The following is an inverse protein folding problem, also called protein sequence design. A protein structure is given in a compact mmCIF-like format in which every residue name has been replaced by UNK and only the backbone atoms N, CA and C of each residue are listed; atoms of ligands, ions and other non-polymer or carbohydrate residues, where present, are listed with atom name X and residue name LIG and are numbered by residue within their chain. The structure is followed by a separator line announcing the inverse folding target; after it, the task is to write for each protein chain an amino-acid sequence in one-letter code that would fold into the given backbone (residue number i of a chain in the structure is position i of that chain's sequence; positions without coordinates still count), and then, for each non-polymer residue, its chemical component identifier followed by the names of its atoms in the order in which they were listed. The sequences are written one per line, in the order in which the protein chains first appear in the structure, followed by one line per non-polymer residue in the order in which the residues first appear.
data_IF_713014925760
#
_entry.id   IF_713014925760
#
_cell.length_a   1.000
_cell.length_b   1.000
_cell.length_c   1.000
_cell.angle_alpha   90.00
_cell.angle_beta   90.00
_cell.angle_gamma   90.00
#
_symmetry.space_group_name_H-M   'P 1'
#
loop_
_entity.id
_entity.type
_entity.pdbx_description
1 polymer ?
#
# COMPACT_ATOMS: atom_id res chain seq x y z
N UNK A 1 7.65 9.87 18.33
CA UNK A 1 8.10 9.43 16.44
C UNK A 1 8.18 7.37 16.96
N UNK A 2 8.50 6.72 17.99
CA UNK A 2 8.60 5.33 17.99
C UNK A 2 7.46 4.84 17.48
N UNK A 3 6.31 5.37 17.51
CA UNK A 3 4.75 4.95 17.36
C UNK A 3 4.57 5.21 14.93
N UNK A 4 5.00 5.89 14.67
CA UNK A 4 4.81 6.04 13.49
C UNK A 4 6.08 5.70 12.68
N UNK A 5 7.38 5.10 13.38
CA UNK A 5 8.39 4.73 12.64
C UNK A 5 8.20 3.16 13.00
N UNK A 6 7.11 2.98 13.29
CA UNK A 6 7.44 1.34 14.12
C UNK A 6 7.43 0.13 13.08
N UNK A 7 8.83 -0.86 13.53
CA UNK A 7 8.44 -2.04 11.90
C UNK A 7 7.89 -3.26 12.29
N UNK A 8 7.53 -3.01 13.68
CA UNK A 8 6.75 -4.21 13.76
C UNK A 8 4.90 -4.06 13.51
N UNK A 9 4.53 -2.61 14.14
CA UNK A 9 3.42 -1.88 12.79
C UNK A 9 3.36 -2.80 11.64
N UNK A 10 4.24 -1.99 10.95
CA UNK A 10 4.75 -1.98 9.45
C UNK A 10 4.19 -3.63 9.06
N UNK A 11 4.82 -4.91 9.69
CA UNK A 11 5.04 -6.20 9.53
C UNK A 11 3.84 -6.82 9.99
N UNK A 12 2.92 -6.22 10.98
CA UNK A 12 1.52 -7.01 11.25
C UNK A 12 0.70 -6.08 10.36
N UNK A 13 0.77 -5.08 9.62
CA UNK A 13 0.05 -4.52 8.41
C UNK A 13 0.12 -5.44 7.21
N UNK A 14 1.05 -5.78 6.81
CA UNK A 14 1.47 -6.73 5.55
C UNK A 14 1.53 -7.92 5.85
N UNK A 15 1.24 -8.26 7.39
CA UNK A 15 1.05 -9.74 7.09
C UNK A 15 -0.72 -9.83 7.40
N UNK A 16 -1.43 -8.89 8.26
CA UNK A 16 -2.90 -8.55 7.86
C UNK A 16 -3.28 -8.79 6.33
N UNK A 17 -2.95 -7.83 5.47
CA UNK A 17 -3.24 -7.71 4.03
C UNK A 17 -2.90 -8.77 3.15
N UNK A 18 -2.15 -9.71 3.16
CA UNK A 18 -1.56 -11.25 2.82
C UNK A 18 -0.55 -10.87 1.87
N UNK A 19 0.10 -9.72 1.49
CA UNK A 19 1.31 -9.44 0.69
C UNK A 19 3.05 -10.26 1.15
N UNK A 20 2.99 -10.26 0.00
CA UNK A 20 4.37 -11.74 0.54
C UNK A 20 5.34 -10.14 0.16
N UNK A 21 5.88 -10.13 1.20
CA UNK A 21 7.23 -9.46 1.42
C UNK A 21 8.35 -9.99 0.93
N UNK A 22 9.08 -11.17 1.45
CA UNK A 22 9.55 -12.07 1.49
C UNK A 22 10.14 -12.04 -0.41
N UNK A 23 8.96 -12.17 -1.10
CA UNK A 23 9.06 -12.35 -2.66
C UNK A 23 9.27 -10.86 -3.26
N UNK A 24 8.61 -10.19 -2.88
CA UNK A 24 9.35 -8.53 -2.95
C UNK A 24 8.96 -7.56 -1.61
N UNK A 25 9.67 -7.03 -1.14
CA UNK A 25 10.47 -6.27 0.23
C UNK A 25 9.73 -4.87 -0.68
N UNK A 26 9.59 -4.38 0.72
CA UNK A 26 8.74 -2.87 0.28
C UNK A 26 9.50 -2.07 0.08
N UNK A 27 11.05 -2.11 0.11
CA UNK A 27 12.40 -1.53 -0.56
C UNK A 27 12.77 -1.76 -1.79
N UNK A 28 12.05 -2.83 -2.21
CA UNK A 28 12.31 -2.57 -3.39
C UNK A 28 10.77 -2.93 -4.47
N UNK A 29 9.59 -2.72 -4.17
CA UNK A 29 8.45 -2.25 -4.57
C UNK A 29 8.62 -1.08 -5.36
N UNK A 30 8.31 -1.08 -6.22
CA UNK A 30 8.57 0.47 -7.30
C UNK A 30 7.41 1.12 -7.63
N UNK A 31 7.28 2.40 -7.75
CA UNK A 31 6.30 3.14 -8.03
C UNK A 31 5.39 2.57 -9.28
N UNK A 32 6.27 1.94 -9.97
CA UNK A 32 5.49 1.50 -11.30
C UNK A 32 4.99 0.11 -11.30
N UNK A 33 5.45 -0.96 -10.22
CA UNK A 33 4.73 -1.93 -10.00
C UNK A 33 3.36 -1.33 -9.10
N UNK A 34 3.13 -0.30 -8.53
CA UNK A 34 1.93 -0.08 -7.44
C UNK A 34 1.05 0.62 -8.59
N UNK A 35 1.48 0.85 -9.53
CA UNK A 35 0.37 1.87 -10.78
C UNK A 35 0.39 0.94 -11.97
N UNK A 36 1.14 -0.28 -12.17
CA UNK A 36 0.48 -0.92 -12.71
C UNK A 36 -0.38 -2.25 -12.38
N UNK A 37 -0.36 -2.55 -10.70
CA UNK A 37 -1.25 -3.10 -10.09
C UNK A 37 -2.78 -2.43 -9.77
N UNK A 38 -2.54 -1.00 -9.91
CA UNK A 38 -3.73 0.02 -9.58
C UNK A 38 -4.73 -0.58 -10.85
N UNK A 39 -3.62 0.55 -12.13
CA UNK A 39 -4.07 -0.32 -13.44
C UNK A 39 -4.71 -1.30 -13.55
N UNK A 40 -4.66 -2.71 -13.31
CA UNK A 40 -5.35 -4.07 -13.56
C UNK A 40 -6.89 -3.89 -12.81
N UNK A 41 -6.37 -3.35 -11.13
CA UNK A 41 -7.50 -3.39 -10.50
C UNK A 41 -8.66 -1.93 -10.81
N UNK A 42 -8.36 -1.34 -11.79
CA UNK A 42 -9.23 -0.17 -12.25
C UNK A 42 -9.65 -0.54 -13.33
N UNK A 43 -9.05 -1.62 -14.31
CA UNK A 43 -9.82 -2.10 -15.67
C UNK A 43 -10.63 -3.41 -14.84
N UNK A 44 -10.35 -3.90 -13.64
CA UNK A 44 -11.31 -4.74 -13.46
C UNK A 44 -12.70 -4.14 -13.07
N UNK A 45 -12.85 -2.95 -12.84
CA UNK A 45 -13.52 -2.10 -11.87
C UNK A 45 -14.92 -1.97 -12.95
N UNK A 46 -13.99 -1.46 -14.20
CA UNK A 46 -14.64 -1.23 -15.10
C UNK A 46 -15.27 -2.40 -15.69
N UNK A 47 -14.86 -3.94 -15.66
CA UNK A 47 -15.21 -5.17 -15.99
C UNK A 47 -16.21 -5.51 -15.41
N UNK A 48 -16.43 -5.71 -13.86
CA UNK A 48 -17.58 -5.75 -12.97
C UNK A 48 -18.45 -4.76 -13.15
N UNK A 49 -18.54 -3.48 -12.95
CA UNK A 49 -19.42 -2.15 -13.37
C UNK A 49 -20.08 -3.05 -15.08
N UNK A 50 -19.65 -2.71 -16.07
CA UNK A 50 -19.69 -3.35 -17.70
C UNK A 50 -19.25 -4.00 -18.28
N UNK A 51 -20.10 -5.40 -18.46
CA UNK A 51 -19.53 -6.76 -18.85
C UNK A 51 -19.61 -7.19 -20.28
N UNK A 52 -19.50 -5.71 -21.08
CA UNK A 52 -19.34 -5.31 -22.17
C UNK A 52 -18.16 -5.18 -22.73
N UNK A 53 -17.79 -4.66 -21.14
CA UNK A 53 -15.89 -4.06 -21.54
C UNK A 53 -15.08 -5.56 -21.92
N UNK A 54 -15.72 -6.35 -21.44
CA UNK A 54 -14.92 -7.54 -21.69
C UNK A 54 -14.35 -7.72 -23.53
N UNK A 55 -16.05 -7.97 -23.93
CA UNK A 55 -15.60 -8.15 -25.38
C UNK A 55 -14.73 -6.98 -26.30
N UNK A 56 -15.19 -5.94 -25.89
CA UNK A 56 -15.42 -4.54 -26.81
C UNK A 56 -13.06 -3.96 -26.49
N UNK A 57 -12.97 -4.49 -25.28
CA UNK A 57 -11.42 -4.00 -25.15
C UNK A 57 -10.91 -4.88 -24.96
N UNK A 58 -11.35 -6.17 -24.42
CA UNK A 58 -10.20 -7.18 -24.08
C UNK A 58 -10.37 -8.23 -25.36
N UNK A 59 -11.40 -8.42 -26.08
CA UNK A 59 -11.63 -9.73 -27.17
C UNK A 59 -11.95 -10.68 -26.24
N UNK A 60 -12.34 -11.18 -24.95
CA UNK A 60 -12.60 -11.72 -24.27
C UNK A 60 -14.28 -12.36 -23.50
N UNK A 61 -14.25 -13.59 -23.27
CA UNK A 61 -15.50 -12.96 -22.31
C UNK A 61 -15.38 -13.01 -20.86
N UNK A 62 -16.35 -12.16 -20.06
CA UNK A 62 -16.26 -11.45 -19.16
C UNK A 62 -15.73 -12.52 -18.06
N UNK A 63 -15.97 -13.89 -17.67
CA UNK A 63 -15.19 -14.97 -16.88
C UNK A 63 -13.72 -15.02 -17.71
N UNK A 64 -13.63 -15.12 -18.42
CA UNK A 64 -11.95 -14.82 -19.30
C UNK A 64 -11.28 -13.56 -18.73
N UNK A 65 -11.63 -12.72 -19.20
CA UNK A 65 -10.78 -11.55 -18.84
C UNK A 65 -10.93 -11.10 -17.41
N UNK A 66 -12.25 -11.31 -16.64
CA UNK A 66 -11.90 -11.23 -15.23
C UNK A 66 -10.64 -12.11 -14.57
N UNK A 67 -10.31 -13.27 -15.01
CA UNK A 67 -9.64 -14.16 -14.93
C UNK A 67 -7.90 -13.44 -15.48
N UNK A 68 -8.01 -13.63 -16.92
CA UNK A 68 -6.71 -12.92 -17.10
C UNK A 68 -6.24 -11.56 -16.55
N UNK A 69 -7.21 -10.87 -15.93
CA UNK A 69 -6.73 -9.41 -15.30
C UNK A 69 -6.45 -9.89 -13.61
N UNK A 70 -7.06 -10.54 -13.30
CA UNK A 70 -6.86 -11.13 -11.69
C UNK A 70 -5.74 -11.49 -11.54
N UNK A 71 -5.01 -12.33 -12.76
CA UNK A 71 -3.75 -13.42 -12.75
C UNK A 71 -2.69 -12.47 -13.08
N UNK A 72 -3.09 -11.10 -14.09
CA UNK A 72 -1.79 -10.24 -14.26
C UNK A 72 -1.51 -9.25 -13.23
N UNK A 73 -2.58 -9.04 -12.23
CA UNK A 73 -2.47 -8.20 -10.73
C UNK A 73 -1.46 -8.84 -9.46
N UNK A 74 -1.95 -10.69 -9.71
CA UNK A 74 -0.73 -11.13 -8.89
C UNK A 74 0.65 -11.39 -9.26
N UNK A 75 0.62 -11.28 -10.40
CA UNK A 75 1.93 -10.85 -11.43
C UNK A 75 2.28 -10.09 -10.26
N UNK A 76 1.74 -8.93 -10.74
CA UNK A 76 2.21 -7.68 -10.07
C UNK A 76 2.93 -7.49 -8.66
N UNK A 77 1.77 -7.74 -8.05
CA UNK A 77 1.47 -7.68 -6.51
C UNK A 77 1.72 -9.06 -5.69
N UNK A 78 2.80 -9.39 -5.24
CA UNK A 78 2.57 -10.92 -4.95
C UNK A 78 1.63 -11.02 -3.61
N UNK A 79 0.98 -12.10 -3.27
CA UNK A 79 0.29 -12.23 -2.24
C UNK A 79 0.81 -13.90 -1.44
N UNK A 80 0.38 -13.75 -0.56
CA UNK A 80 0.40 -15.23 0.26
C UNK A 80 -0.89 -15.95 0.43
N UNK A 81 -1.05 -16.79 -0.65
CA UNK A 81 -2.19 -17.81 -0.87
C UNK A 81 -1.96 -18.99 -0.11
N UNK A 82 -0.68 -19.12 0.32
CA UNK A 82 0.15 -20.59 0.76
C UNK A 82 -0.45 -21.42 -0.60
N UNK A 83 -1.48 -22.51 -0.08
CA UNK A 83 -1.24 -24.07 -1.58
C UNK A 83 -2.52 -23.48 -2.11
N UNK A 84 -3.59 -22.78 -1.65
CA UNK A 84 -4.48 -22.00 -2.18
C UNK A 84 -4.20 -21.79 -3.72
N UNK A 85 -5.08 -22.01 -4.80
CA UNK A 85 -5.25 -21.05 -5.95
C UNK A 85 -5.61 -19.38 -5.62
N UNK A 86 -5.12 -18.78 -6.02
CA UNK A 86 -5.01 -17.23 -5.90
C UNK A 86 -6.79 -17.20 -6.48
N UNK A 87 -7.66 -16.54 -5.71
CA UNK A 87 -8.86 -15.85 -5.97
C UNK A 87 -9.54 -15.26 -7.12
N UNK A 88 -10.07 -15.11 -8.09
CA UNK A 88 -10.40 -14.92 -9.29
C UNK A 88 -11.43 -13.38 -8.29
N UNK A 89 -11.14 -12.02 -9.10
CA UNK A 89 -11.28 -10.99 -8.20
C UNK A 89 -12.69 -10.22 -9.30
N UNK A 90 -13.64 -10.67 -8.47
CA UNK A 90 -15.13 -10.87 -9.50
C UNK A 90 -16.42 -9.75 -8.91
N UNK A 91 -15.77 -9.51 -7.76
CA UNK A 91 -16.71 -8.56 -7.17
C UNK A 91 -15.89 -7.71 -6.64
N UNK A 92 -16.95 -6.60 -6.07
CA UNK A 92 -16.34 -5.15 -5.31
C UNK A 92 -15.65 -5.22 -4.27
N UNK A 93 -15.89 -6.24 -3.15
CA UNK A 93 -15.29 -6.68 -2.17
C UNK A 93 -14.16 -6.80 -2.31
N UNK A 94 -13.89 -8.37 -3.08
CA UNK A 94 -12.65 -8.44 -3.18
C UNK A 94 -11.46 -7.19 -3.90
N UNK A 95 -12.50 -6.76 -5.04
CA UNK A 95 -11.23 -5.50 -5.31
C UNK A 95 -11.17 -4.55 -4.51
N UNK A 96 -11.76 -3.73 -3.45
CA UNK A 96 -11.73 -2.96 -2.52
C UNK A 96 -10.51 -3.40 -1.88
N UNK A 97 -10.96 -4.59 -1.27
CA UNK A 97 -9.16 -5.44 -0.75
C UNK A 97 -7.92 -5.02 -1.03
N UNK A 98 -8.25 -5.42 -2.50
CA UNK A 98 -6.67 -5.58 -3.63
C UNK A 98 -6.34 -3.69 -3.75
N UNK A 99 -7.29 -2.51 -3.48
CA UNK A 99 -7.29 -1.39 -3.83
C UNK A 99 -6.83 -1.03 -2.29
N UNK A 100 -7.03 -1.46 -0.78
CA UNK A 100 -6.80 -1.01 0.29
C UNK A 100 -5.32 -1.56 0.30
N UNK A 101 -5.06 -2.47 -0.07
CA UNK A 101 -3.38 -3.60 -0.19
C UNK A 101 -2.75 -1.88 -0.91
N UNK A 102 -3.09 -1.99 -1.84
CA UNK A 102 -2.14 -1.05 -3.34
C UNK A 102 -2.29 0.17 -2.53
N UNK A 103 -3.47 0.84 -1.60
CA UNK A 103 -3.41 2.27 -0.97
C UNK A 103 -2.12 2.19 0.46
N UNK A 104 -2.23 1.26 1.03
CA UNK A 104 -0.86 0.64 2.22
C UNK A 104 -0.17 0.65 1.60
N UNK A 105 0.58 -0.14 0.75
CA UNK A 105 2.03 -0.59 0.31
C UNK A 105 2.40 0.89 -0.32
N UNK A 106 1.87 1.78 -1.09
CA UNK A 106 2.13 3.11 -0.99
C UNK A 106 2.94 3.89 -0.34
N UNK A 107 1.69 4.09 0.47
CA UNK A 107 2.11 4.92 1.89
C UNK A 107 3.53 4.08 2.17
N UNK A 108 3.42 2.84 2.80
CA UNK A 108 4.58 1.78 3.85
C UNK A 108 5.61 2.20 2.84
N UNK A 109 5.53 2.44 1.47
CA UNK A 109 7.13 2.20 0.58
C UNK A 109 7.30 3.85 1.09
N UNK A 110 6.67 5.02 0.82
CA UNK A 110 7.32 6.34 1.24
C UNK A 110 7.87 6.22 2.52
N UNK A 111 7.02 5.33 3.70
CA UNK A 111 8.08 5.42 4.80
C UNK A 111 8.67 4.84 5.13
N UNK A 112 9.07 3.56 4.41
CA UNK A 112 10.00 2.62 3.89
C UNK A 112 11.45 3.66 4.12
N UNK A 113 11.03 4.41 2.38
CA UNK A 113 12.23 5.12 2.02
C UNK A 113 12.75 6.18 3.14
N UNK A 114 11.85 6.81 3.46
CA UNK A 114 12.25 7.97 4.36
C UNK A 114 13.03 7.12 5.75
N UNK A 115 12.61 6.26 5.96
CA UNK A 115 13.44 5.22 7.50
C UNK A 115 14.75 4.91 6.51
N UNK A 116 14.89 5.41 5.64
CA UNK A 116 16.37 4.55 4.73
C UNK A 116 17.11 5.98 4.52
N UNK A 117 16.43 6.93 4.27
CA UNK A 117 17.14 8.62 4.45
C UNK A 117 18.28 8.59 5.43
N UNK A 118 17.21 8.50 6.87
CA UNK A 118 17.86 8.39 8.21
C UNK A 118 18.86 7.68 8.51
N UNK A 119 19.41 6.90 7.63
CA UNK A 119 20.47 6.12 7.71
C UNK A 119 22.22 6.29 6.85
N UNK A 120 22.16 7.65 6.43
CA UNK A 120 23.29 8.13 5.50
C UNK A 120 24.11 8.88 6.10
N UNK A 121 23.18 9.85 6.99
CA UNK A 121 24.23 10.79 7.78
C UNK A 121 24.87 10.44 8.48
N UNK A 122 26.27 10.14 8.74
CA UNK A 122 26.99 9.87 9.91
C UNK A 122 27.46 10.60 11.14
N UNK A 123 26.06 11.77 11.50
CA UNK A 123 26.13 12.54 12.50
C UNK A 123 26.03 11.70 13.94
N UNK A 124 26.32 12.26 15.20
CA UNK A 124 25.78 11.64 16.28
C UNK A 124 24.70 12.15 16.79
N UNK A 125 23.34 12.07 16.21
CA UNK A 125 22.13 12.65 16.23
C UNK A 125 21.35 11.10 16.95
N UNK A 126 20.62 11.37 17.58
CA UNK A 126 19.89 10.39 18.23
C UNK A 126 18.81 9.88 16.93
N UNK A 127 18.31 8.54 16.65
CA UNK A 127 17.80 7.61 15.45
C UNK A 127 16.30 8.35 15.39
N UNK A 128 16.01 8.73 16.43
CA UNK A 128 14.50 9.24 16.36
C UNK A 128 14.52 10.64 16.02
N UNK A 129 15.72 11.44 16.43
CA UNK A 129 15.48 12.82 15.73
C UNK A 129 15.92 12.86 14.73
N UNK A 130 16.35 12.39 13.86
CA UNK A 130 16.88 12.00 12.37
C UNK A 130 15.74 11.73 11.97
N UNK A 131 14.64 10.89 12.35
CA UNK A 131 13.38 10.30 11.74
C UNK A 131 12.78 11.22 11.56
N UNK A 132 12.25 12.09 12.61
CA UNK A 132 11.89 13.68 12.99
C UNK A 132 12.09 14.62 11.45
N UNK A 133 13.54 14.82 11.35
CA UNK A 133 13.78 15.74 10.74
C UNK A 133 13.37 15.18 9.24
N UNK A 134 13.74 14.04 9.09
CA UNK A 134 12.84 13.54 7.42
C UNK A 134 11.21 13.64 7.27
N UNK A 135 10.83 13.60 8.35
CA UNK A 135 9.42 14.26 8.10
C UNK A 135 8.96 15.65 7.45
N UNK A 136 10.27 16.63 7.14
CA UNK A 136 9.81 17.58 7.18
C UNK A 136 8.92 18.61 7.33
N UNK A 137 8.25 18.90 8.35
CA UNK A 137 7.67 19.52 9.33
C UNK A 137 8.22 20.81 10.00
N UNK A 138 7.26 21.97 9.04
CA UNK A 138 7.69 23.18 10.03
C UNK A 138 7.38 23.56 11.52
N UNK A 139 6.50 22.65 11.91
CA UNK A 139 6.37 22.58 13.02
C UNK A 139 5.97 21.15 13.42
N UNK A 140 6.22 20.69 15.33
CA UNK A 140 5.75 20.10 15.79
C UNK A 140 5.69 20.28 17.16
N UNK A 141 4.74 21.04 17.45
CA UNK A 141 5.09 21.20 18.81
C UNK A 141 3.86 20.64 19.82
N UNK A 142 3.96 20.12 21.24
CA UNK A 142 2.80 19.56 22.10
C UNK A 142 2.25 20.62 22.11
N UNK A 143 0.60 20.64 22.76
CA UNK A 143 -0.06 21.44 22.77
C UNK A 143 -0.26 21.48 24.79
N UNK A 144 -0.05 22.40 25.06
CA UNK A 144 -0.52 22.18 26.40
C UNK A 144 -2.08 22.43 27.01
N UNK A 145 -2.33 21.15 27.51
CA UNK A 145 -3.68 20.56 28.30
C UNK A 145 -4.32 22.26 28.63
N UNK A 146 -4.04 23.05 28.77
CA UNK A 146 -4.54 24.33 29.69
C UNK A 146 -4.40 25.42 28.47
N UNK A 147 -4.16 25.24 27.42
CA UNK A 147 -4.09 26.24 26.00
C UNK A 147 -5.42 26.74 26.27
N UNK A 148 -5.72 27.80 25.47
CA UNK A 148 -7.35 28.06 24.96
C UNK A 148 -7.62 27.18 23.54
N UNK A 149 -6.55 26.84 22.91
CA UNK A 149 -6.90 26.12 21.23
C UNK A 149 -6.65 24.59 21.89
N UNK A 150 -6.15 24.04 22.88
CA UNK A 150 -6.55 22.36 23.39
C UNK A 150 -8.17 22.79 23.89
N UNK A 151 -8.57 23.41 24.38
CA UNK A 151 -10.02 23.67 24.54
C UNK A 151 -10.98 23.93 23.68
N UNK A 152 -9.91 23.98 22.42
CA UNK A 152 -11.26 24.38 21.06
C UNK A 152 -11.36 22.89 20.35
N UNK A 153 -10.51 22.13 20.92
CA UNK A 153 -10.16 21.28 20.40
C UNK A 153 -10.87 19.31 20.89
N UNK A 154 -11.09 19.61 22.21
CA UNK A 154 -11.77 18.55 23.15
C UNK A 154 -13.22 19.05 23.23
#
# INVERSE_FOLDING_TARGET
MELIFNRQRFRITISVLKYDAIKLPLGKLSDTTITGGFQQLKDLAALIDDPAVASSKWNMGFAEATEHLSNTYYSFIPHMFGRKQPPIIRNDILLKKGIELLQSLSDMRVAAELMKIGRKTRDSIHPLDRQFQGLGLEEMTRLDDKSSEFGHIM
#
